data_IF_018172314001
#
_entry.id   IF_018172314001
#
_cell.length_a   1.000
_cell.length_b   1.000
_cell.length_c   1.000
_cell.angle_alpha   90.00
_cell.angle_beta   90.00
_cell.angle_gamma   90.00
#
_symmetry.space_group_name_H-M   'P 1'
#
loop_
_entity.id
_entity.type
_entity.pdbx_description
1 polymer ?
#
# COMPACT_ATOMS: atom_id res chain seq x y z
N UNK A 1 -0.95 20.29 8.89
CA UNK A 1 -2.02 20.24 7.58
C UNK A 1 -1.05 20.59 6.28
N UNK A 2 -0.93 19.55 5.37
CA UNK A 2 -0.68 19.73 4.35
C UNK A 2 -2.01 21.19 3.88
N UNK A 3 -1.74 21.96 3.01
CA UNK A 3 -2.71 22.93 2.58
C UNK A 3 -2.97 21.57 1.74
N UNK A 4 -4.21 21.32 1.13
CA UNK A 4 -4.52 20.32 -0.11
C UNK A 4 -4.42 20.75 -1.00
N UNK A 5 -3.24 20.25 -1.68
CA UNK A 5 -2.97 20.30 -2.99
C UNK A 5 -4.28 19.72 -3.88
N UNK A 6 -4.94 20.86 -4.27
CA UNK A 6 -6.03 19.85 -5.18
C UNK A 6 -5.30 19.82 -7.02
N UNK A 7 -4.92 18.22 -6.33
CA UNK A 7 -4.24 17.47 -7.73
C UNK A 7 -5.29 17.17 -8.44
N UNK A 8 -6.74 17.36 -7.68
CA UNK A 8 -7.42 17.15 -7.97
C UNK A 8 -8.46 17.69 -8.98
N UNK A 9 -7.67 18.21 -10.50
CA UNK A 9 -8.50 18.23 -11.51
C UNK A 9 -9.24 17.30 -11.95
N UNK A 10 -10.61 17.39 -11.55
CA UNK A 10 -11.47 16.72 -12.45
C UNK A 10 -11.35 14.65 -11.63
N UNK A 11 -11.22 14.84 -10.50
CA UNK A 11 -11.19 13.66 -9.59
C UNK A 11 -10.31 12.50 -10.14
N UNK A 12 -8.84 13.15 -10.44
CA UNK A 12 -7.89 12.68 -11.29
C UNK A 12 -6.45 13.04 -10.04
N UNK A 13 -5.78 11.84 -10.10
CA UNK A 13 -4.63 11.90 -9.04
C UNK A 13 -3.29 11.41 -9.77
N UNK A 14 -2.60 12.36 -10.11
CA UNK A 14 -0.89 12.00 -10.75
C UNK A 14 -0.07 11.25 -9.75
N UNK A 15 0.56 10.12 -10.01
CA UNK A 15 1.21 9.51 -9.63
C UNK A 15 2.67 9.35 -10.17
N UNK A 16 3.89 9.59 -9.67
CA UNK A 16 5.17 9.24 -10.34
C UNK A 16 5.64 7.97 -10.39
N UNK A 17 6.08 7.82 -11.81
CA UNK A 17 6.48 6.33 -12.10
C UNK A 17 8.25 6.13 -11.53
N UNK A 18 8.52 4.93 -11.02
CA UNK A 18 9.59 4.30 -10.55
C UNK A 18 10.01 4.97 -9.32
N UNK A 19 9.40 5.33 -8.47
CA UNK A 19 9.46 5.86 -7.03
C UNK A 19 9.13 5.55 -5.85
N UNK A 20 8.54 3.82 -6.20
CA UNK A 20 8.40 2.79 -5.32
C UNK A 20 7.25 3.29 -5.24
N UNK A 21 6.73 2.79 -3.44
CA UNK A 21 5.21 2.60 -3.45
C UNK A 21 4.66 4.10 -2.93
N UNK A 22 3.55 4.32 -3.22
CA UNK A 22 2.58 5.74 -3.13
C UNK A 22 1.63 5.90 -2.59
N UNK A 23 1.33 6.50 -1.45
CA UNK A 23 0.17 6.44 -0.54
C UNK A 23 -1.06 7.61 -0.84
N UNK A 24 -2.31 7.16 -0.57
CA UNK A 24 -3.47 7.95 -0.68
C UNK A 24 -4.44 7.87 0.45
N UNK A 25 -4.49 8.52 1.39
CA UNK A 25 -5.49 8.28 2.45
C UNK A 25 -6.44 9.25 2.47
N UNK A 26 -7.25 8.70 3.16
CA UNK A 26 -8.91 9.10 3.41
C UNK A 26 -9.70 9.08 4.88
N UNK A 27 -10.64 9.84 5.36
CA UNK A 27 -11.29 9.45 6.24
C UNK A 27 -12.41 9.45 6.03
N UNK A 28 -13.56 8.88 6.71
CA UNK A 28 -15.02 8.51 6.62
C UNK A 28 -15.52 8.43 8.09
N UNK A 29 -16.94 8.92 7.96
CA UNK A 29 -17.59 8.79 9.27
C UNK A 29 -18.45 7.64 8.94
N UNK A 30 -19.02 6.49 9.43
CA UNK A 30 -19.67 5.32 9.19
C UNK A 30 -20.37 4.50 11.03
N UNK A 31 -21.64 4.49 10.70
CA UNK A 31 -21.72 3.86 11.41
C UNK A 31 -22.71 2.31 10.64
N UNK A 32 -22.00 1.36 11.00
CA UNK A 32 -21.95 0.71 9.88
C UNK A 32 -23.07 -0.74 10.36
N UNK A 33 -23.93 -0.44 11.68
CA UNK A 33 -25.16 -0.92 11.50
C UNK A 33 -26.54 -0.02 11.20
N UNK A 34 -25.90 0.81 10.93
CA UNK A 34 -27.41 1.46 9.90
C UNK A 34 -27.32 1.54 8.51
N UNK A 35 -25.96 1.18 8.31
CA UNK A 35 -25.93 0.37 6.63
C UNK A 35 -26.65 -0.50 6.61
N UNK A 36 -27.58 -0.37 5.48
CA UNK A 36 -27.90 -1.85 4.40
C UNK A 36 -26.77 -3.17 4.66
N UNK A 37 -27.35 -4.08 4.54
CA UNK A 37 -26.33 -5.26 3.79
C UNK A 37 -26.40 -5.24 2.54
N UNK A 38 -25.27 -5.64 2.09
CA UNK A 38 -25.28 -6.15 0.66
C UNK A 38 -26.06 -7.21 0.39
N UNK A 39 -26.79 -6.93 -0.72
CA UNK A 39 -27.06 -8.18 -1.27
C UNK A 39 -26.51 -8.85 -2.52
N UNK A 40 -26.51 -10.17 -2.81
CA UNK A 40 -25.62 -10.86 -3.70
C UNK A 40 -26.71 -12.11 -4.51
N UNK A 41 -26.14 -12.45 -5.84
CA UNK A 41 -26.78 -12.86 -6.72
C UNK A 41 -25.50 -13.72 -7.25
N UNK A 42 -25.43 -15.02 -7.47
CA UNK A 42 -25.11 -15.57 -8.26
C UNK A 42 -25.01 -15.76 -9.94
N UNK A 43 -23.58 -15.39 -10.57
CA UNK A 43 -23.93 -14.62 -12.00
C UNK A 43 -23.92 -15.93 -13.00
N UNK A 44 -22.52 -16.69 -12.20
CA UNK A 44 -22.26 -18.01 -12.87
C UNK A 44 -22.02 -19.15 -11.46
N UNK A 45 -21.66 -20.15 -11.44
CA UNK A 45 -21.30 -20.92 -11.18
C UNK A 45 -19.73 -20.97 -10.41
N UNK A 46 -19.29 -19.43 -10.57
CA UNK A 46 -17.96 -19.16 -10.10
C UNK A 46 -17.75 -17.67 -9.94
N UNK A 47 -18.97 -17.18 -10.18
CA UNK A 47 -19.08 -15.94 -10.43
C UNK A 47 -20.13 -15.14 -9.16
N UNK A 48 -20.22 -14.09 -8.43
CA UNK A 48 -20.71 -13.41 -7.75
C UNK A 48 -21.39 -11.66 -7.77
N UNK A 49 -22.60 -11.05 -7.90
CA UNK A 49 -22.65 -9.79 -8.14
C UNK A 49 -23.28 -9.00 -6.66
N UNK A 50 -22.92 -7.82 -6.61
CA UNK A 50 -23.13 -7.16 -5.62
C UNK A 50 -24.66 -6.17 -6.59
N UNK A 51 -25.52 -6.45 -5.46
CA UNK A 51 -27.03 -6.19 -6.34
C UNK A 51 -26.86 -4.84 -5.71
N UNK A 52 -28.08 -3.93 -6.43
CA UNK A 52 -28.47 -2.64 -6.13
C UNK A 52 -30.31 -2.51 -6.35
N UNK A 53 -30.72 -1.95 -5.10
CA UNK A 53 -32.58 -2.17 -5.67
C UNK A 53 -32.57 -0.79 -6.36
N UNK A 54 -33.56 -0.54 -7.12
CA UNK A 54 -34.12 0.07 -7.92
C UNK A 54 -35.22 0.57 -7.29
N UNK A 55 -36.02 1.52 -6.89
CA UNK A 55 -36.92 2.15 -6.11
C UNK A 55 -37.98 2.65 -7.16
N UNK A 56 -37.75 3.00 -8.12
CA UNK A 56 -38.85 3.29 -9.14
C UNK A 56 -39.58 2.46 -9.31
N UNK A 57 -38.83 1.15 -10.21
CA UNK A 57 -38.96 0.22 -11.11
C UNK A 57 -39.39 -1.34 -9.51
N UNK A 58 -38.81 -1.20 -8.53
CA UNK A 58 -38.88 -2.02 -7.35
C UNK A 58 -38.08 -3.04 -7.74
N UNK A 59 -36.71 -3.77 -7.99
CA UNK A 59 -36.48 -4.33 -8.69
C UNK A 59 -34.86 -4.31 -8.32
N UNK A 60 -34.13 -5.34 -7.88
CA UNK A 60 -33.07 -5.68 -7.65
C UNK A 60 -32.08 -6.28 -9.12
N UNK A 61 -31.06 -5.07 -9.50
CA UNK A 61 -30.17 -5.66 -10.36
C UNK A 61 -28.37 -5.36 -10.17
N UNK A 62 -27.70 -5.71 -11.22
CA UNK A 62 -26.70 -5.50 -10.94
C UNK A 62 -26.02 -4.75 -12.48
N UNK A 63 -24.93 -3.98 -12.12
CA UNK A 63 -24.34 -3.41 -13.58
C UNK A 63 -23.07 -4.20 -13.86
N UNK A 64 -23.15 -4.55 -15.30
CA UNK A 64 -22.02 -5.43 -16.13
C UNK A 64 -20.74 -4.59 -16.31
N UNK A 65 -21.30 -3.71 -16.05
CA UNK A 65 -19.86 -2.59 -16.55
C UNK A 65 -19.19 -2.31 -18.35
N UNK A 66 -20.09 -2.39 -19.26
CA UNK A 66 -20.17 -2.28 -20.31
C UNK A 66 -20.87 -1.24 -20.76
N UNK A 67 -20.47 -0.03 -20.85
CA UNK A 67 -21.50 0.73 -21.05
C UNK A 67 -22.67 1.46 -20.68
N UNK A 68 -22.71 2.99 -20.35
CA UNK A 68 -24.07 3.67 -19.42
C UNK A 68 -25.40 3.31 -20.27
N UNK A 69 -25.83 2.04 -20.65
CA UNK A 69 -26.50 1.65 -21.17
C UNK A 69 -27.56 0.80 -20.29
N UNK A 70 -29.17 1.28 -20.44
CA UNK A 70 -29.65 0.24 -19.56
C UNK A 70 -29.56 -1.09 -20.26
N UNK A 71 -29.36 -1.34 -21.49
CA UNK A 71 -28.98 -2.95 -21.55
C UNK A 71 -28.14 -3.71 -20.30
N UNK A 72 -27.46 -2.68 -20.08
CA UNK A 72 -26.25 -3.55 -18.74
C UNK A 72 -26.52 -3.67 -17.76
N UNK A 73 -27.89 -3.27 -17.33
CA UNK A 73 -28.28 -3.83 -15.71
C UNK A 73 -29.32 -5.10 -16.18
N UNK A 74 -28.62 -6.17 -15.60
CA UNK A 74 -29.37 -7.68 -15.20
C UNK A 74 -30.13 -7.85 -14.08
N UNK A 75 -31.46 -7.64 -13.87
CA UNK A 75 -32.44 -8.09 -12.79
C UNK A 75 -31.96 -9.35 -12.33
N UNK A 76 -31.77 -9.08 -10.96
CA UNK A 76 -31.74 -10.62 -10.15
C UNK A 76 -32.28 -10.54 -8.89
N UNK A 77 -33.31 -11.67 -8.04
CA UNK A 77 -33.33 -11.86 -7.06
C UNK A 77 -32.29 -11.93 -5.77
N UNK A 78 -32.18 -11.72 -4.97
CA UNK A 78 -31.40 -11.37 -3.88
C UNK A 78 -31.11 -13.07 -3.66
N UNK A 79 -30.09 -13.90 -3.45
CA UNK A 79 -29.87 -15.72 -3.10
C UNK A 79 -29.78 -15.52 -1.78
N UNK A 80 -28.59 -14.48 -1.10
CA UNK A 80 -27.89 -14.09 0.41
C UNK A 80 -27.81 -12.23 0.59
N UNK A 81 -27.45 -12.29 1.63
CA UNK A 81 -26.96 -11.09 2.39
C UNK A 81 -25.84 -10.84 3.25
N UNK A 82 -24.94 -9.74 3.19
CA UNK A 82 -23.74 -10.01 3.74
C UNK A 82 -23.61 -8.47 4.70
N UNK A 83 -23.76 -8.47 5.75
CA UNK A 83 -23.97 -7.33 6.99
C UNK A 83 -22.37 -6.73 6.70
N UNK A 84 -22.79 -5.07 6.40
CA UNK A 84 -21.26 -4.56 5.85
C UNK A 84 -20.57 -4.24 7.02
N UNK A 85 -21.16 -4.32 8.62
CA UNK A 85 -20.21 -4.18 9.54
C UNK A 85 -19.45 -5.29 9.50
N UNK A 86 -19.56 -6.66 9.37
CA UNK A 86 -18.98 -7.92 8.90
C UNK A 86 -18.18 -8.09 8.45
N UNK A 87 -18.26 -7.21 7.53
CA UNK A 87 -17.16 -7.36 6.20
C UNK A 87 -15.92 -6.44 6.91
N UNK A 88 -16.57 -5.11 7.30
CA UNK A 88 -15.62 -3.84 7.88
C UNK A 88 -14.62 -5.19 9.19
N UNK A 89 -15.13 -5.56 9.87
CA UNK A 89 -14.61 -6.37 10.59
C UNK A 89 -13.98 -7.36 10.38
N UNK A 90 -14.08 -7.97 9.43
CA UNK A 90 -13.63 -9.36 8.63
C UNK A 90 -12.34 -8.72 8.67
N UNK A 91 -11.80 -7.33 7.52
CA UNK A 91 -11.01 -6.91 6.38
C UNK A 91 -10.11 -5.58 7.48
N UNK A 92 -10.62 -5.63 8.52
CA UNK A 92 -9.78 -4.73 9.36
C UNK A 92 -8.63 -4.99 9.84
N UNK A 93 -8.07 -3.64 9.49
CA UNK A 93 -6.45 -4.14 9.22
C UNK A 93 -5.72 -4.75 8.21
N UNK A 94 -6.71 -5.20 7.31
CA UNK A 94 -5.73 -6.12 6.66
C UNK A 94 -5.58 -5.21 4.87
N UNK A 95 -4.74 -5.78 4.61
CA UNK A 95 -4.41 -5.41 2.81
C UNK A 95 -4.74 -6.26 1.96
N UNK A 96 -5.82 -5.51 1.54
CA UNK A 96 -6.66 -5.90 0.12
C UNK A 96 -5.95 -5.93 -1.20
N UNK A 97 -5.90 -6.38 -2.25
CA UNK A 97 -5.71 -6.16 -3.87
C UNK A 97 -6.93 -5.19 -4.53
N UNK A 98 -6.11 -4.18 -5.39
CA UNK A 98 -7.44 -3.26 -5.59
C UNK A 98 -7.35 -3.33 -7.23
N UNK A 99 -8.87 -3.48 -7.95
CA UNK A 99 -9.29 -3.46 -9.58
C UNK A 99 -8.76 -2.79 -9.70
N UNK A 100 -7.65 -1.86 -9.50
CA UNK A 100 -7.28 -0.62 -10.60
C UNK A 100 -6.66 -0.62 -12.05
N UNK A 101 -7.87 -1.08 -12.86
CA UNK A 101 -7.87 -1.12 -14.35
C UNK A 101 -7.52 -0.41 -15.13
N UNK A 102 -7.03 -0.67 -16.35
CA UNK A 102 -6.84 0.05 -17.39
C UNK A 102 -7.89 0.78 -18.06
N UNK A 103 -8.24 1.61 -18.06
CA UNK A 103 -9.42 2.44 -19.27
C UNK A 103 -9.00 3.02 -20.48
N UNK A 104 -9.82 2.24 -21.30
CA UNK A 104 -9.24 2.80 -22.13
C UNK A 104 -10.64 3.41 -23.05
N UNK A 105 -11.19 5.07 -22.81
CA UNK A 105 -11.85 5.74 -23.04
C UNK A 105 -12.90 5.50 -24.70
N UNK A 106 -14.20 5.26 -24.86
CA UNK A 106 -14.79 5.78 -23.68
C UNK A 106 -15.36 5.62 -22.34
N UNK A 107 -15.37 3.46 -22.68
CA UNK A 107 -16.34 2.75 -22.07
C UNK A 107 -15.15 1.18 -21.67
N UNK A 108 -13.88 0.79 -22.19
CA UNK A 108 -13.69 -0.13 -21.88
C UNK A 108 -12.73 -0.09 -20.58
N UNK A 109 -12.56 -1.09 -19.87
CA UNK A 109 -11.68 -1.73 -19.48
C UNK A 109 -10.74 -2.95 -19.90
N UNK A 110 -9.68 -2.94 -19.88
CA UNK A 110 -8.45 -4.05 -20.01
C UNK A 110 -8.41 -4.54 -18.81
N UNK A 111 -8.11 -6.23 -19.42
CA UNK A 111 -7.84 -6.88 -18.09
C UNK A 111 -6.26 -6.80 -17.82
N UNK A 112 -6.15 -5.58 -17.06
CA UNK A 112 -4.37 -5.64 -16.42
C UNK A 112 -4.20 -4.21 -16.46
N UNK A 113 -3.37 -3.42 -15.91
CA UNK A 113 -2.11 -4.02 -14.97
C UNK A 113 -3.32 -4.76 -13.26
N UNK A 114 -2.83 -5.49 -12.76
CA UNK A 114 -4.08 -6.27 -12.06
C UNK A 114 -3.59 -6.65 -10.02
N UNK A 115 -2.50 -6.26 -10.29
CA UNK A 115 -1.57 -6.56 -8.74
C UNK A 115 -0.88 -5.18 -8.39
N UNK A 116 -0.97 -3.77 -8.54
CA UNK A 116 -0.10 -2.73 -7.79
C UNK A 116 -0.91 -1.54 -7.45
N UNK A 117 -2.54 -1.86 -7.35
CA UNK A 117 -3.12 -1.46 -6.29
C UNK A 117 -3.62 -1.93 -4.99
N UNK A 118 -3.25 -1.57 -3.95
CA UNK A 118 -4.39 -2.13 -2.61
C UNK A 118 -4.49 -1.40 -1.64
N UNK A 119 -5.58 -1.76 -0.89
CA UNK A 119 -6.12 -1.01 -0.04
C UNK A 119 -6.18 -1.39 1.87
N UNK A 120 -6.36 -0.74 2.55
CA UNK A 120 -6.32 -1.07 4.02
C UNK A 120 -7.63 -0.36 4.82
N UNK A 121 -8.42 -0.75 5.14
CA UNK A 121 -9.48 -0.08 5.88
C UNK A 121 -9.06 -0.68 7.44
N UNK A 122 -9.31 0.69 8.08
CA UNK A 122 -8.82 0.39 10.00
C UNK A 122 -10.24 1.43 10.53
N UNK A 123 -10.50 1.12 11.76
CA UNK A 123 -11.85 0.91 12.32
C UNK A 123 -10.65 1.85 13.79
N UNK A 124 -10.59 3.46 13.74
CA UNK A 124 -10.25 3.90 14.44
C UNK A 124 -10.75 3.93 16.11
N UNK A 125 -10.26 3.67 17.02
CA UNK A 125 -10.34 3.10 18.40
C UNK A 125 -11.07 4.68 18.97
N UNK A 126 -10.90 5.49 18.41
CA UNK A 126 -11.40 7.26 18.70
C UNK A 126 -11.51 7.48 17.55
N UNK A 127 -12.48 8.65 17.17
CA UNK A 127 -12.17 9.32 15.75
C UNK A 127 -11.31 10.14 16.05
N UNK A 128 -11.19 10.76 14.58
CA UNK A 128 -9.79 11.63 14.78
C UNK A 128 -10.50 13.21 14.70
N UNK A 129 -9.85 14.05 14.08
CA UNK A 129 -10.00 15.98 14.45
C UNK A 129 -11.31 16.36 13.60
N UNK A 130 -11.50 15.23 12.67
CA UNK A 130 -12.61 15.43 11.42
C UNK A 130 -13.89 14.63 12.03
N UNK A 131 -14.23 13.75 13.31
CA UNK A 131 -15.05 12.89 13.25
C UNK A 131 -15.17 11.82 12.61
N UNK A 132 -13.98 10.80 11.67
CA UNK A 132 -13.56 10.62 10.81
C UNK A 132 -13.17 8.80 12.00
N UNK A 133 -14.08 8.08 12.01
CA UNK A 133 -14.44 6.69 13.00
C UNK A 133 -13.47 5.39 11.84
N UNK A 134 -13.28 6.01 10.82
CA UNK A 134 -12.46 4.85 9.72
C UNK A 134 -11.38 5.44 9.20
N UNK A 135 -10.45 4.88 8.68
CA UNK A 135 -9.44 5.19 7.45
C UNK A 135 -8.88 4.34 6.74
N UNK A 136 -8.59 4.86 5.04
CA UNK A 136 -9.31 3.79 4.23
C UNK A 136 -7.24 4.55 3.75
N UNK A 137 -6.53 3.25 3.52
CA UNK A 137 -4.58 3.47 2.83
C UNK A 137 -4.94 3.16 1.82
N UNK A 138 -4.91 3.46 0.46
CA UNK A 138 -4.40 2.92 -0.77
C UNK A 138 -3.06 3.34 -0.86
N UNK A 139 -2.20 2.06 -1.83
CA UNK A 139 -1.25 2.12 -1.50
C UNK A 139 -0.92 1.63 -3.31
N UNK A 140 0.32 2.12 -4.13
CA UNK A 140 -0.07 2.38 -5.04
C UNK A 140 1.57 1.65 -5.63
N UNK A 141 2.23 0.59 -6.27
CA UNK A 141 3.58 0.55 -6.72
C UNK A 141 3.54 0.85 -8.06
N UNK A 142 4.33 2.10 -8.03
CA UNK A 142 4.34 2.60 -9.48
C UNK A 142 5.99 2.14 -9.88
N UNK A 143 6.48 0.96 -9.67
CA UNK A 143 7.21 0.37 -10.34
C UNK A 143 6.88 -0.04 -11.64
N UNK A 144 7.36 0.41 -13.08
CA UNK A 144 6.76 0.18 -14.64
C UNK A 144 7.09 -1.35 -14.69
N UNK A 145 6.63 -1.49 -15.45
CA UNK A 145 6.93 -3.15 -16.57
C UNK A 145 6.92 -3.00 -17.59
N UNK A 146 7.88 -3.92 -18.17
CA UNK A 146 7.97 -4.32 -19.88
C UNK A 146 6.85 -4.65 -20.01
N UNK A 147 5.55 -4.51 -20.74
CA UNK A 147 4.96 -5.53 -21.24
C UNK A 147 5.33 -6.57 -22.12
N UNK A 148 4.95 -7.48 -21.57
CA UNK A 148 5.57 -9.28 -22.66
C UNK A 148 4.00 -9.93 -22.52
N UNK A 149 3.53 -10.25 -23.52
CA UNK A 149 2.64 -10.99 -24.68
C UNK A 149 2.15 -12.08 -23.66
N UNK A 150 3.18 -12.75 -22.68
CA UNK A 150 3.30 -13.59 -21.68
C UNK A 150 2.71 -13.42 -20.26
N UNK A 151 3.55 -12.41 -20.01
CA UNK A 151 3.28 -12.21 -18.49
C UNK A 151 1.95 -11.50 -17.75
N UNK A 152 2.00 -11.97 -16.83
CA UNK A 152 0.57 -11.22 -15.86
C UNK A 152 0.95 -10.02 -15.66
N UNK A 153 0.24 -8.83 -16.09
CA UNK A 153 0.53 -7.48 -16.04
C UNK A 153 0.73 -6.88 -14.05
N UNK A 154 1.12 -7.09 -13.77
CA UNK A 154 1.26 -6.87 -12.21
C UNK A 154 1.11 -5.34 -12.07
N UNK A 155 1.58 -4.49 -12.91
CA UNK A 155 1.91 -2.81 -12.59
C UNK A 155 1.68 -1.90 -14.27
N UNK A 156 1.83 -0.94 -14.25
CA UNK A 156 1.64 -0.23 -15.21
C UNK A 156 2.57 -0.25 -15.99
N UNK A 157 2.94 -0.40 -17.39
CA UNK A 157 3.93 -0.08 -18.53
C UNK A 157 4.62 1.31 -18.90
N UNK A 158 5.56 1.30 -19.50
CA UNK A 158 6.13 2.49 -20.18
C UNK A 158 5.16 2.99 -21.67
N UNK A 159 4.57 2.19 -21.87
CA UNK A 159 3.72 2.52 -23.35
C UNK A 159 2.67 2.92 -22.50
N UNK A 160 2.14 2.83 -21.52
CA UNK A 160 1.14 2.89 -20.74
C UNK A 160 0.63 4.57 -19.96
N UNK A 161 2.50 5.11 -19.57
CA UNK A 161 2.77 6.21 -18.88
C UNK A 161 2.92 7.29 -20.49
N UNK A 162 3.75 6.61 -21.62
CA UNK A 162 3.45 7.06 -22.97
C UNK A 162 2.16 7.50 -23.54
N UNK A 163 1.42 6.82 -22.99
CA UNK A 163 0.06 6.94 -23.81
C UNK A 163 -1.06 7.79 -22.96
N UNK A 164 -0.65 8.17 -22.22
CA UNK A 164 -1.52 8.76 -20.22
C UNK A 164 -2.60 8.25 -20.45
N UNK A 165 -2.37 6.79 -20.24
CA UNK A 165 -3.98 6.16 -19.76
C UNK A 165 -3.88 6.76 -18.12
N UNK A 166 -5.15 6.21 -18.02
CA UNK A 166 -5.75 6.62 -16.87
C UNK A 166 -5.91 5.20 -16.28
N UNK A 167 -5.69 4.88 -15.17
CA UNK A 167 -6.21 4.01 -13.89
C UNK A 167 -7.72 3.90 -13.30
N UNK A 168 -8.73 3.10 -13.31
CA UNK A 168 -10.03 2.89 -13.16
C UNK A 168 -10.27 2.08 -11.71
N UNK A 169 -11.01 2.64 -11.05
CA UNK A 169 -11.31 1.29 -9.91
C UNK A 169 -12.12 0.73 -10.97
N UNK A 170 -11.99 -0.70 -11.14
CA UNK A 170 -13.38 -1.47 -11.55
C UNK A 170 -14.32 -1.59 -10.82
N UNK A 171 -15.65 -1.02 -11.01
CA UNK A 171 -17.24 -1.46 -10.11
C UNK A 171 -18.04 -2.47 -10.83
N UNK A 172 -18.19 -2.63 -12.42
CA UNK A 172 -19.14 -3.37 -12.60
C UNK A 172 -19.00 -4.76 -12.60
N UNK A 173 -19.78 -5.76 -12.52
CA UNK A 173 -19.49 -7.05 -12.10
C UNK A 173 -18.26 -7.58 -13.41
N UNK A 174 -18.74 -7.48 -14.59
CA UNK A 174 -17.86 -8.58 -15.40
C UNK A 174 -16.39 -7.95 -15.22
N UNK A 175 -16.30 -6.74 -14.87
CA UNK A 175 -14.68 -6.45 -14.50
C UNK A 175 -14.33 -7.10 -12.74
N UNK A 176 -15.23 -6.90 -11.88
CA UNK A 176 -14.48 -7.92 -10.50
C UNK A 176 -14.76 -8.96 -10.83
N UNK A 177 -15.75 -9.70 -11.23
CA UNK A 177 -15.93 -11.17 -11.10
C UNK A 177 -14.59 -11.59 -12.22
N UNK A 178 -13.92 -11.06 -13.32
CA UNK A 178 -12.79 -11.24 -13.71
C UNK A 178 -11.40 -11.36 -12.70
N UNK A 179 -11.39 -10.20 -12.00
CA UNK A 179 -10.52 -9.62 -10.93
C UNK A 179 -10.51 -10.96 -9.54
N UNK A 180 -12.04 -11.58 -9.64
CA UNK A 180 -12.39 -11.94 -8.20
C UNK A 180 -11.64 -13.22 -8.91
N UNK A 181 -11.81 -14.06 -10.19
CA UNK A 181 -11.44 -14.96 -10.50
C UNK A 181 -9.81 -15.94 -10.83
N UNK A 182 -9.14 -14.15 -10.35
CA UNK A 182 -7.55 -14.42 -10.51
C UNK A 182 -7.57 -15.57 -8.92
N UNK A 183 -6.78 -16.52 -9.41
CA UNK A 183 -5.98 -17.25 -8.48
C UNK A 183 -5.64 -16.85 -6.79
N UNK A 184 -4.71 -16.29 -7.15
CA UNK A 184 -4.14 -15.46 -6.57
C UNK A 184 -5.06 -14.26 -5.66
N UNK A 185 -5.80 -13.41 -6.05
CA UNK A 185 -7.05 -12.79 -5.37
C UNK A 185 -7.59 -13.78 -5.28
N UNK A 186 -8.43 -14.44 -5.35
CA UNK A 186 -9.58 -15.71 -4.77
C UNK A 186 -8.63 -16.12 -3.61
N UNK A 187 -7.44 -16.58 -3.44
CA UNK A 187 -6.49 -17.46 -2.52
C UNK A 187 -5.86 -16.00 -1.22
N UNK A 188 -5.76 -14.81 -1.33
CA UNK A 188 -5.80 -14.18 -0.55
C UNK A 188 -7.14 -13.62 0.21
N UNK A 189 -8.27 -13.46 -0.28
CA UNK A 189 -9.42 -13.23 0.37
C UNK A 189 -9.72 -14.34 1.34
N UNK A 190 -10.37 -15.94 0.34
CA UNK A 190 -10.13 -16.90 1.31
C UNK A 190 -9.38 -16.83 2.39
N UNK A 191 -7.76 -16.99 2.67
CA UNK A 191 -6.81 -16.72 3.64
C UNK A 191 -7.68 -15.56 5.41
N UNK A 192 -7.56 -14.88 4.57
CA UNK A 192 -7.85 -13.69 5.51
C UNK A 192 -8.99 -14.26 6.24
N UNK A 193 -10.40 -14.60 4.62
CA UNK A 193 -11.24 -15.24 6.17
C UNK A 193 -11.34 -16.27 6.52
N UNK A 194 -10.64 -17.21 6.51
CA UNK A 194 -10.27 -18.78 7.09
C UNK A 194 -9.11 -18.18 8.57
N UNK A 195 -8.08 -17.09 8.59
CA UNK A 195 -7.82 -16.51 9.88
C UNK A 195 -8.62 -16.00 10.98
N UNK A 196 -9.54 -15.37 10.15
CA UNK A 196 -10.92 -14.59 11.02
C UNK A 196 -11.82 -15.60 11.27
N UNK A 197 -11.82 -16.46 10.87
CA UNK A 197 -12.85 -17.64 11.07
C UNK A 197 -12.87 -18.78 11.48
N UNK A 198 -11.60 -18.76 12.53
CA UNK A 198 -11.11 -20.31 13.73
C UNK A 198 -12.31 -20.57 14.30
N UNK A 199 -13.01 -19.63 14.72
CA UNK A 199 -14.65 -20.52 15.91
C UNK A 199 -15.78 -21.05 14.84
N UNK A 200 -15.38 -21.17 13.48
CA UNK A 200 -16.06 -21.96 12.75
C UNK A 200 -16.05 -23.22 12.15
N UNK A 201 -17.40 -24.35 12.22
CA UNK A 201 -16.88 -25.61 12.04
C UNK A 201 -16.01 -25.98 11.39
N UNK A 202 -15.37 -26.82 9.98
CA UNK A 202 -14.66 -27.28 9.23
C UNK A 202 -15.68 -27.46 7.93
N UNK A 203 -17.06 -27.97 8.36
CA UNK A 203 -18.02 -27.88 7.65
C UNK A 203 -18.63 -26.67 7.04
N UNK A 204 -18.79 -25.96 8.56
CA UNK A 204 -19.19 -24.35 8.15
C UNK A 204 -18.51 -23.75 7.33
N UNK A 205 -17.29 -23.82 7.40
CA UNK A 205 -16.19 -22.88 6.54
C UNK A 205 -16.36 -23.56 5.30
N UNK A 206 -16.34 -24.50 5.03
CA UNK A 206 -16.26 -25.21 3.70
C UNK A 206 -17.49 -24.30 2.89
N UNK A 207 -19.27 -24.74 3.23
CA UNK A 207 -20.19 -24.24 2.71
C UNK A 207 -20.07 -22.65 2.45
N UNK A 208 -19.16 -21.58 3.69
CA UNK A 208 -19.23 -20.57 3.33
C UNK A 208 -18.20 -20.58 1.77
N UNK A 209 -16.99 -20.82 1.86
CA UNK A 209 -16.01 -20.92 0.35
C UNK A 209 -16.77 -21.09 -0.60
N UNK A 210 -17.75 -22.35 -0.25
CA UNK A 210 -18.47 -22.76 -1.89
C UNK A 210 -19.72 -21.63 -1.60
N UNK A 211 -20.08 -20.54 -0.83
CA UNK A 211 -21.10 -19.55 -1.51
C UNK A 211 -20.64 -18.22 -1.31
N UNK A 212 -19.09 -18.38 -1.81
CA UNK A 212 -18.61 -17.07 -2.22
C UNK A 212 -18.43 -16.46 -0.46
N UNK A 213 -18.72 -16.43 0.45
CA UNK A 213 -18.67 -15.34 1.43
C UNK A 213 -17.71 -14.80 1.73
N UNK A 214 -15.97 -15.23 1.04
CA UNK A 214 -15.18 -14.12 1.01
C UNK A 214 -14.95 -12.95 -0.07
N UNK A 215 -15.70 -13.98 -1.14
CA UNK A 215 -16.17 -12.37 -2.40
C UNK A 215 -17.11 -11.54 -1.82
N UNK A 216 -17.74 -12.33 -1.10
CA UNK A 216 -19.14 -10.96 -1.10
C UNK A 216 -18.79 -9.89 0.81
N UNK A 217 -17.96 -10.29 1.09
CA UNK A 217 -17.61 -9.34 2.22
C UNK A 217 -17.04 -8.42 1.22
N UNK A 218 -16.20 -9.01 0.37
CA UNK A 218 -14.85 -8.09 -0.65
C UNK A 218 -15.55 -7.10 -1.56
N UNK A 219 -16.76 -7.60 -1.69
CA UNK A 219 -17.62 -6.66 -2.83
C UNK A 219 -18.40 -5.56 -1.90
N UNK A 220 -18.40 -5.63 -0.59
CA UNK A 220 -19.07 -5.19 0.11
C UNK A 220 -18.33 -3.80 0.79
N UNK A 221 -17.06 -4.15 0.90
CA UNK A 221 -15.88 -2.92 0.81
C UNK A 221 -15.48 -2.46 -0.43
N UNK A 222 -15.63 -2.77 -1.62
CA UNK A 222 -15.43 -1.91 -2.79
C UNK A 222 -16.73 -1.17 -3.07
N UNK A 223 -17.90 -1.98 -2.60
CA UNK A 223 -19.36 -0.48 -2.78
C UNK A 223 -19.27 0.71 -1.43
N UNK A 224 -18.26 0.65 -0.94
CA UNK A 224 -18.15 1.95 0.16
C UNK A 224 -17.05 2.96 -0.36
N UNK A 225 -15.95 2.29 -1.57
CA UNK A 225 -15.45 3.09 -2.21
C UNK A 225 -15.54 3.85 -3.73
N UNK A 226 -16.57 3.04 -4.42
CA UNK A 226 -17.15 3.13 -5.32
C UNK A 226 -17.95 4.33 -5.03
N UNK A 227 -17.77 5.16 -6.07
CA UNK A 227 -19.25 5.98 -6.53
C UNK A 227 -20.36 5.30 -7.58
N UNK A 228 -21.16 4.87 -6.99
CA UNK A 228 -22.43 3.86 -7.58
C UNK A 228 -23.35 4.92 -7.20
N UNK A 229 -23.31 6.35 -7.40
CA UNK A 229 -24.59 7.26 -7.44
C UNK A 229 -25.29 6.86 -8.46
N UNK A 230 -26.18 6.20 -8.64
CA UNK A 230 -27.24 5.70 -9.47
C UNK A 230 -28.39 6.73 -8.91
N UNK A 231 -28.39 6.50 -7.59
CA UNK A 231 -29.32 7.91 -6.96
C UNK A 231 -28.99 8.78 -6.44
N UNK A 232 -29.12 9.80 -7.28
CA UNK A 232 -29.30 11.37 -6.78
C UNK A 232 -30.12 11.97 -5.06
N UNK A 233 -30.60 11.31 -4.81
CA UNK A 233 -31.05 11.69 -3.87
C UNK A 233 -30.91 10.74 -2.70
N UNK A 234 -30.11 9.95 -2.81
CA UNK A 234 -30.04 9.18 -1.26
C UNK A 234 -28.79 10.61 -0.72
N UNK A 235 -29.79 10.98 0.98
CA UNK A 235 -28.30 11.50 2.01
C UNK A 235 -27.35 10.41 2.35
N UNK A 236 -26.39 10.60 1.12
CA UNK A 236 -24.93 9.88 1.44
C UNK A 236 -24.10 11.07 1.83
N UNK A 237 -23.73 11.19 3.20
CA UNK A 237 -23.09 12.60 3.39
C UNK A 237 -21.35 12.10 3.54
N UNK A 238 -20.69 10.61 3.34
CA UNK A 238 -19.54 10.53 3.56
C UNK A 238 -19.02 8.92 2.73
N UNK A 239 -19.52 9.19 1.37
CA UNK A 239 -18.53 8.30 0.36
C UNK A 239 -17.56 8.68 0.29
N UNK A 240 -16.18 7.59 0.56
CA UNK A 240 -14.73 8.14 -0.28
C UNK A 240 -14.51 8.01 -1.07
N UNK A 241 -14.64 8.93 -2.00
CA UNK A 241 -14.21 9.16 -3.85
C UNK A 241 -12.67 8.87 -4.19
N UNK A 242 -12.72 7.66 -4.27
CA UNK A 242 -11.27 7.28 -4.85
C UNK A 242 -11.12 7.71 -6.35
N UNK A 243 -9.67 8.65 -6.71
CA UNK A 243 -9.74 9.34 -7.73
C UNK A 243 -9.27 8.21 -8.98
N UNK A 244 -9.07 8.43 -10.22
CA UNK A 244 -8.84 7.86 -11.57
C UNK A 244 -7.19 7.95 -10.85
N UNK A 245 -6.27 7.74 -11.42
CA UNK A 245 -4.85 7.39 -11.40
C UNK A 245 -4.37 7.21 -13.11
N UNK A 246 -3.49 8.62 -13.02
CA UNK A 246 -2.37 9.11 -14.15
C UNK A 246 -0.85 8.58 -13.50
N UNK A 247 -0.22 7.51 -14.44
CA UNK A 247 1.14 7.99 -13.49
C UNK A 247 2.20 8.66 -14.84
N UNK A 248 3.09 9.67 -14.34
CA UNK A 248 3.87 10.26 -15.42
C UNK A 248 5.03 9.75 -15.39
N UNK A 249 5.52 10.15 -16.11
CA UNK A 249 7.30 9.43 -16.28
C UNK A 249 7.89 10.52 -15.96
N UNK A 250 9.23 9.93 -15.16
CA UNK A 250 10.31 10.63 -14.41
C UNK A 250 11.06 11.15 -15.15
N UNK A 251 10.61 11.11 -16.96
CA UNK A 251 12.10 11.82 -17.69
C UNK A 251 12.05 13.56 -17.87
N UNK A 252 13.05 13.94 -18.22
CA UNK A 252 13.64 15.49 -17.26
C UNK A 252 12.49 16.29 -18.72
N UNK A 253 11.99 15.57 -20.03
CA UNK A 253 11.02 16.09 -20.58
C UNK A 253 9.31 16.23 -19.93
N UNK A 254 9.09 15.29 -19.47
CA UNK A 254 8.00 15.08 -18.48
C UNK A 254 7.87 16.33 -17.31
N UNK A 255 8.95 16.55 -16.59
CA UNK A 255 9.46 17.48 -15.66
C UNK A 255 9.15 18.82 -16.13
N UNK A 256 9.09 19.81 -16.84
CA UNK A 256 8.49 20.62 -17.48
C UNK A 256 7.73 21.96 -16.39
N UNK A 257 7.04 21.00 -15.72
CA UNK A 257 6.44 21.83 -14.40
C UNK A 257 6.76 21.66 -12.92
N UNK A 258 7.81 20.43 -13.02
CA UNK A 258 8.33 19.93 -11.49
C UNK A 258 8.86 21.05 -10.62
N UNK A 259 8.62 20.99 -9.74
CA UNK A 259 9.13 22.54 -8.49
C UNK A 259 10.17 21.74 -7.97
N UNK A 260 10.94 22.18 -7.97
CA UNK A 260 12.68 21.39 -6.75
C UNK A 260 12.28 21.41 -5.87
N UNK A 261 12.54 20.59 -4.76
CA UNK A 261 12.22 20.68 -3.29
C UNK A 261 13.36 20.20 -3.04
N UNK A 262 13.96 21.01 -1.77
CA UNK A 262 15.20 20.60 -1.01
C UNK A 262 14.77 20.06 0.11
N UNK A 263 15.11 19.35 0.39
CA UNK A 263 15.38 18.63 1.75
C UNK A 263 16.38 18.71 2.94
N UNK A 264 16.17 19.30 3.66
CA UNK A 264 16.83 19.38 5.14
C UNK A 264 16.12 18.80 6.53
N UNK A 265 17.53 18.41 6.72
CA UNK A 265 17.56 16.95 7.79
C UNK A 265 18.26 18.37 8.47
N UNK A 266 17.59 17.99 9.88
CA UNK A 266 18.60 18.31 11.71
C UNK A 266 18.32 16.49 12.19
N UNK A 267 19.73 16.10 12.05
CA UNK A 267 20.31 15.12 12.45
C UNK A 267 20.76 14.63 13.93
N UNK A 268 19.96 14.75 15.05
CA UNK A 268 20.67 14.79 16.23
C UNK A 268 20.90 13.57 16.78
N UNK A 269 21.84 13.59 17.90
CA UNK A 269 21.79 11.84 18.78
C UNK A 269 20.61 11.25 19.79
N UNK A 270 19.24 12.36 19.70
CA UNK A 270 18.60 11.69 20.15
C UNK A 270 16.91 11.90 19.23
N UNK A 271 17.03 12.74 18.75
CA UNK A 271 15.79 13.38 18.23
C UNK A 271 16.67 13.45 16.42
N UNK A 272 15.51 13.45 15.49
CA UNK A 272 16.18 14.01 14.28
C UNK A 272 14.67 14.43 13.76
N UNK A 273 14.97 15.50 12.84
CA UNK A 273 13.54 16.55 12.17
C UNK A 273 13.67 17.03 10.43
N UNK A 274 12.58 17.35 10.11
CA UNK A 274 13.46 17.61 8.74
C UNK A 274 11.87 18.52 7.81
N UNK A 275 12.45 19.12 7.38
CA UNK A 275 11.80 20.12 6.25
C UNK A 275 11.67 19.92 4.62
N UNK A 276 10.74 19.62 3.94
CA UNK A 276 10.33 20.02 2.49
C UNK A 276 10.29 21.56 2.09
N UNK A 277 11.03 22.22 1.29
CA UNK A 277 10.91 23.08 0.89
C UNK A 277 11.06 23.29 -0.71
N UNK A 278 9.92 24.11 -1.13
CA UNK A 278 9.52 24.18 -2.30
C UNK A 278 10.48 25.27 -3.09
N UNK A 279 10.88 25.21 -4.15
CA UNK A 279 11.92 26.09 -4.86
C UNK A 279 10.80 26.71 -6.01
N UNK A 280 10.20 28.11 -5.68
CA UNK A 280 8.71 28.45 -6.84
C UNK A 280 9.59 30.05 -7.13
N UNK A 281 9.55 29.94 -8.32
CA UNK A 281 10.45 31.09 -9.05
C UNK A 281 9.74 32.71 -9.07
N UNK A 282 8.15 32.21 -8.46
CA UNK A 282 7.66 33.55 -8.29
C UNK A 282 6.96 34.39 -7.21
N UNK A 283 7.45 33.34 -6.63
CA UNK A 283 6.70 34.06 -4.93
C UNK A 283 7.89 34.76 -4.21
N UNK A 284 7.34 35.95 -3.91
CA UNK A 284 8.17 36.12 -2.47
C UNK A 284 8.83 35.05 -1.71
N UNK A 285 9.91 35.16 -1.25
CA UNK A 285 10.67 34.12 -0.78
C UNK A 285 10.02 33.95 0.72
N UNK A 286 9.15 33.73 1.19
CA UNK A 286 8.50 33.85 2.51
C UNK A 286 8.42 32.14 3.12
N UNK A 287 8.35 31.82 4.12
CA UNK A 287 8.15 30.49 4.51
C UNK A 287 6.73 29.62 3.95
N UNK A 288 5.75 30.19 3.34
CA UNK A 288 4.68 29.85 2.76
C UNK A 288 4.49 28.32 2.10
N UNK A 289 6.26 28.04 1.43
CA UNK A 289 6.19 26.56 0.49
C UNK A 289 6.78 25.49 1.41
N UNK A 290 7.01 25.68 2.67
CA UNK A 290 7.58 24.54 3.77
C UNK A 290 7.00 23.88 4.21
N UNK A 291 7.23 22.42 4.49
CA UNK A 291 6.53 21.16 4.30
C UNK A 291 7.37 20.35 5.95
N UNK A 292 6.63 20.12 6.53
CA UNK A 292 7.47 19.20 7.91
C UNK A 292 7.86 17.99 7.18
N UNK A 293 8.48 17.02 7.22
CA UNK A 293 9.13 15.76 7.18
C UNK A 293 8.06 14.84 7.86
N UNK A 294 7.11 14.72 6.80
CA UNK A 294 6.74 13.22 7.66
C UNK A 294 6.69 11.92 7.56
N UNK A 295 6.96 10.77 8.59
CA UNK A 295 7.36 9.58 8.30
C UNK A 295 5.93 8.65 8.42
N UNK A 296 5.44 8.07 7.61
CA UNK A 296 4.39 7.20 7.57
C UNK A 296 5.26 5.14 8.51
N UNK A 297 4.16 4.85 9.40
CA UNK A 297 4.25 3.74 9.90
C UNK A 297 4.21 2.95 9.05
N UNK A 298 5.06 2.10 8.73
CA UNK A 298 4.63 1.09 7.54
C UNK A 298 4.31 -0.37 7.86
N UNK A 299 4.20 -0.32 9.50
CA UNK A 299 3.53 -2.03 10.03
C UNK A 299 1.56 -1.09 10.74
N UNK A 300 1.58 -0.32 10.39
CA UNK A 300 0.67 0.74 10.83
C UNK A 300 0.58 2.04 9.66
N UNK A 301 0.24 1.55 8.38
CA UNK A 301 0.34 2.77 7.60
C UNK A 301 -0.60 3.95 7.61
N UNK A 302 -1.94 4.13 8.15
CA UNK A 302 -3.23 4.49 8.94
C UNK A 302 -2.29 5.86 9.53
N UNK A 303 -0.88 5.46 10.17
CA UNK A 303 -0.24 6.49 11.05
C UNK A 303 1.05 7.09 10.45
N UNK A 304 0.74 8.44 10.38
CA UNK A 304 1.91 9.51 9.91
C UNK A 304 2.21 10.24 10.87
N UNK A 305 3.41 10.49 11.48
CA UNK A 305 3.92 11.13 11.90
C UNK A 305 4.45 12.40 11.68
N UNK A 306 4.13 13.70 11.97
CA UNK A 306 4.47 15.35 11.29
C UNK A 306 5.49 15.81 12.87
N UNK A 307 6.03 15.17 13.90
CA UNK A 307 6.81 15.95 14.61
C UNK A 307 8.40 15.72 15.05
N UNK A 308 8.94 15.75 15.39
CA UNK A 308 10.27 15.35 15.62
C UNK A 308 10.88 14.51 15.99
N UNK A 309 11.12 13.42 15.04
CA UNK A 309 10.88 11.60 15.51
C UNK A 309 12.54 11.00 16.79
N UNK A 310 12.61 9.85 17.06
CA UNK A 310 13.53 10.05 17.73
C UNK A 310 14.60 9.15 16.49
N UNK A 311 16.00 9.53 16.75
CA UNK A 311 16.82 8.60 16.32
C UNK A 311 17.28 7.74 16.25
N UNK A 312 16.32 6.61 15.71
CA UNK A 312 16.29 5.27 16.19
C UNK A 312 16.00 4.66 14.67
N UNK A 313 17.21 3.76 14.95
CA UNK A 313 16.48 2.13 13.57
C UNK A 313 16.33 1.16 14.08
N UNK A 314 14.77 0.25 13.41
CA UNK A 314 14.99 -1.49 13.50
C UNK A 314 15.07 -1.78 12.25
N UNK A 315 15.76 -2.77 12.13
CA UNK A 315 15.15 -3.57 11.18
C UNK A 315 13.98 -4.07 10.76
N UNK A 316 13.11 -4.11 10.37
CA UNK A 316 11.83 -4.52 10.02
C UNK A 316 11.40 -4.65 8.39
N UNK A 317 10.62 -5.56 7.90
CA UNK A 317 10.62 -5.58 6.71
C UNK A 317 8.73 -4.93 6.62
N UNK A 318 8.91 -4.30 5.70
CA UNK A 318 7.06 -3.40 5.29
C UNK A 318 6.37 -4.73 4.31
N UNK A 319 5.18 -4.56 5.13
CA UNK A 319 4.51 -5.80 4.52
C UNK A 319 3.02 -5.00 4.04
N UNK A 320 2.51 -5.95 2.96
CA UNK A 320 1.56 -4.94 1.93
C UNK A 320 0.60 -6.11 1.60
N UNK A 321 0.45 -6.86 2.53
CA UNK A 321 -0.37 -8.10 2.14
C UNK A 321 0.82 -9.36 1.93
N UNK A 322 -0.01 -10.20 1.34
CA UNK A 322 0.47 -11.95 1.38
C UNK A 322 1.77 -11.49 0.20
N UNK A 323 3.36 -11.93 0.56
CA UNK A 323 4.61 -11.65 -0.01
C UNK A 323 4.60 -12.59 -1.47
N UNK A 324 4.04 -13.97 -1.15
CA UNK A 324 3.92 -14.85 -2.43
C UNK A 324 3.42 -14.58 -3.33
N UNK A 325 2.76 -13.77 -3.54
CA UNK A 325 1.78 -13.35 -4.55
C UNK A 325 2.41 -12.78 -5.90
N UNK A 326 3.54 -11.79 -5.50
CA UNK A 326 4.45 -11.29 -6.18
C UNK A 326 5.60 -12.42 -7.22
N UNK A 327 6.03 -13.34 -6.56
CA UNK A 327 6.36 -14.30 -7.20
C UNK A 327 5.25 -15.30 -8.37
N UNK A 328 4.19 -15.71 -7.83
CA UNK A 328 3.74 -16.57 -8.33
C UNK A 328 3.23 -15.73 -9.73
N UNK A 329 2.66 -14.19 -10.00
CA UNK A 329 2.68 -13.61 -10.80
C UNK A 329 3.11 -13.19 -12.15
N UNK A 330 4.94 -13.54 -11.64
CA UNK A 330 6.26 -13.53 -12.35
C UNK A 330 6.77 -12.38 -12.14
N UNK A 331 6.69 -11.61 -11.05
CA UNK A 331 7.66 -10.33 -10.72
C UNK A 331 8.04 -10.55 -9.00
N UNK A 332 8.64 -10.67 -9.06
CA UNK A 332 9.71 -10.83 -7.59
C UNK A 332 9.85 -9.52 -6.76
N UNK A 333 9.49 -8.39 -7.42
CA UNK A 333 9.60 -7.07 -6.78
C UNK A 333 8.70 -5.75 -6.46
N UNK A 334 7.39 -6.68 -6.63
CA UNK A 334 6.18 -6.28 -6.34
C UNK A 334 5.87 -5.79 -4.71
N UNK A 335 5.47 -4.35 -5.07
CA UNK A 335 5.03 -4.35 -3.46
C UNK A 335 6.51 -4.44 -2.62
N UNK A 336 7.46 -4.42 -3.12
CA UNK A 336 8.84 -3.64 -2.72
C UNK A 336 9.31 -3.16 -2.03
N UNK A 337 9.52 -2.68 -0.75
CA UNK A 337 9.99 -1.14 0.18
C UNK A 337 11.26 -1.33 -0.24
N UNK A 338 11.74 -0.25 -0.53
CA UNK A 338 13.40 -0.02 -1.08
C UNK A 338 14.14 -0.67 0.26
N UNK A 339 14.22 -0.13 1.45
CA UNK A 339 14.91 -0.31 2.29
C UNK A 339 14.20 -1.06 3.28
N UNK A 340 15.10 -2.00 4.74
CA UNK A 340 14.98 -3.20 5.59
C UNK A 340 14.83 -2.26 7.08
N UNK A 341 14.96 -1.16 6.94
CA UNK A 341 14.83 -0.20 8.23
C UNK A 341 13.80 0.47 8.13
N UNK A 342 13.50 0.44 9.50
CA UNK A 342 12.48 1.13 10.23
C UNK A 342 12.94 2.36 11.38
N UNK A 343 12.18 3.35 11.23
CA UNK A 343 12.84 5.09 11.95
C UNK A 343 11.93 5.27 12.57
N UNK A 344 12.82 6.30 13.46
CA UNK A 344 11.68 7.10 14.36
C UNK A 344 10.81 6.35 15.45
N UNK A 345 9.22 7.01 15.15
CA UNK A 345 8.27 6.48 16.43
C UNK A 345 7.48 4.64 15.64
N UNK A 346 7.98 4.73 14.66
CA UNK A 346 7.63 2.72 14.00
C UNK A 346 9.07 2.59 14.79
N UNK A 347 9.96 2.61 14.88
CA UNK A 347 10.95 1.93 15.26
C UNK A 347 11.14 1.71 16.50
N UNK A 348 10.49 3.03 17.46
CA UNK A 348 10.27 2.68 18.60
C UNK A 348 9.14 1.84 19.05
N UNK A 349 8.43 1.68 18.45
CA UNK A 349 6.88 1.12 18.88
C UNK A 349 7.58 -0.24 18.50
N UNK A 350 8.45 -0.71 17.67
CA UNK A 350 8.95 -1.93 17.76
C UNK A 350 9.44 -2.81 18.24
N UNK A 351 10.67 -2.00 19.05
CA UNK A 351 11.40 -1.68 19.79
C UNK A 351 11.06 -2.17 21.27
N UNK A 352 9.53 -1.60 21.64
CA UNK A 352 9.05 -1.71 22.79
C UNK A 352 8.20 -2.89 23.03
N UNK A 353 7.72 -3.48 21.96
CA UNK A 353 6.84 -4.65 21.61
C UNK A 353 7.66 -5.73 21.55
N UNK A 354 9.04 -5.27 21.68
CA UNK A 354 9.84 -7.07 21.67
C UNK A 354 10.38 -7.70 22.88
N UNK A 355 9.68 -9.06 22.93
CA UNK A 355 9.67 -9.70 23.85
C UNK A 355 10.80 -10.51 24.17
N UNK A 356 12.05 -10.27 23.45
CA UNK A 356 13.39 -11.03 23.97
C UNK A 356 13.79 -10.06 23.97
N UNK A 357 15.34 -10.53 25.04
CA UNK A 357 16.25 -9.75 26.01
C UNK A 357 17.37 -9.59 24.56
N UNK A 358 17.58 -9.95 23.47
CA UNK A 358 18.62 -9.97 22.90
C UNK A 358 18.43 -8.91 21.10
N UNK A 359 19.36 -7.93 22.04
CA UNK A 359 19.40 -6.53 20.60
C UNK A 359 20.01 -6.49 19.43
N UNK A 360 19.73 -7.63 18.92
CA UNK A 360 20.11 -7.36 17.23
C UNK A 360 19.13 -7.28 16.44
N UNK A 361 18.36 -6.42 16.66
CA UNK A 361 17.29 -5.48 15.71
C UNK A 361 17.27 -4.52 15.46
N UNK A 362 18.19 -3.54 16.00
CA UNK A 362 18.31 -2.19 15.98
C UNK A 362 18.77 -1.26 17.04
N UNK A 363 19.26 -0.43 17.11
CA UNK A 363 19.84 0.81 17.85
C UNK A 363 19.31 1.84 17.96
N UNK A 364 19.65 2.72 19.18
CA UNK A 364 19.15 4.19 19.44
C UNK A 364 20.66 5.12 19.17
N UNK A 365 20.73 6.39 18.92
CA UNK A 365 21.42 7.03 18.40
C UNK A 365 22.72 6.72 17.48
N UNK A 366 22.01 6.17 16.38
CA UNK A 366 22.97 5.50 15.37
C UNK A 366 24.05 6.55 15.13
N UNK A 367 23.97 7.82 14.92
CA UNK A 367 25.16 8.74 14.82
C UNK A 367 25.90 8.81 15.99
N UNK A 368 26.14 8.47 17.14
CA UNK A 368 27.17 7.98 18.40
C UNK A 368 28.10 7.29 17.38
N UNK A 369 27.80 6.38 16.96
CA UNK A 369 28.61 5.13 16.30
C UNK A 369 29.34 5.24 14.72
N UNK A 370 29.69 6.43 14.41
CA UNK A 370 30.28 6.44 13.13
C UNK A 370 31.20 6.54 13.56
N UNK A 371 32.25 6.12 14.34
CA UNK A 371 33.52 5.39 14.51
C UNK A 371 33.49 4.20 14.20
N UNK A 372 32.83 3.08 14.61
CA UNK A 372 32.38 2.13 14.60
C UNK A 372 32.18 1.29 13.70
N UNK A 373 33.49 1.21 12.95
CA UNK A 373 33.25 0.01 11.30
C UNK A 373 33.47 -1.25 11.80
N UNK A 374 33.75 -2.07 12.95
CA UNK A 374 33.89 -3.13 13.36
C UNK A 374 32.62 -3.94 12.67
N UNK A 375 32.72 -5.05 12.29
CA UNK A 375 31.70 -6.15 11.73
C UNK A 375 31.09 -6.61 13.25
N UNK A 376 29.69 -6.68 13.34
CA UNK A 376 28.87 -7.52 13.85
C UNK A 376 28.91 -8.27 13.91
N UNK A 377 29.34 -9.18 15.15
CA UNK A 377 30.05 -10.86 15.02
C UNK A 377 28.34 -11.66 14.82
N UNK A 378 27.56 -11.09 15.79
CA UNK A 378 26.14 -12.20 15.77
C UNK A 378 25.19 -11.66 14.42
N UNK A 379 25.44 -10.68 13.87
CA UNK A 379 24.41 -10.23 12.58
C UNK A 379 23.01 -9.52 13.15
N UNK A 380 22.82 -8.81 11.99
CA UNK A 380 21.61 -8.10 12.35
C UNK A 380 20.27 -9.12 11.68
N UNK A 381 19.15 -8.95 12.94
CA UNK A 381 18.19 -9.70 12.38
C UNK A 381 16.70 -8.78 12.45
N UNK A 382 15.55 -9.09 11.44
CA UNK A 382 14.33 -8.46 11.48
C UNK A 382 13.86 -8.75 12.96
N UNK A 383 12.74 -7.34 13.56
CA UNK A 383 12.32 -7.52 14.74
C UNK A 383 10.71 -7.98 14.02
N UNK A 384 10.46 -9.06 14.71
CA UNK A 384 9.42 -9.66 14.23
C UNK A 384 8.30 -10.11 15.45
N UNK A 385 7.61 -9.03 16.27
CA UNK A 385 6.70 -8.88 17.27
C UNK A 385 6.25 -9.92 17.35
N UNK A 386 5.93 -11.13 16.49
CA UNK A 386 4.85 -12.20 16.36
C UNK A 386 5.35 -13.74 16.41
N UNK A 387 6.60 -13.73 16.31
CA UNK A 387 6.94 -15.03 16.07
C UNK A 387 7.42 -15.73 17.91
N UNK A 388 6.65 -17.24 17.95
CA UNK A 388 7.06 -17.91 19.38
C UNK A 388 8.58 -18.74 19.41
N UNK A 389 9.25 -18.79 18.20
CA UNK A 389 10.15 -19.47 18.60
C UNK A 389 11.63 -18.78 18.86
N UNK A 390 11.68 -18.06 19.03
CA UNK A 390 12.97 -16.86 19.46
C UNK A 390 13.87 -16.57 18.51
N UNK A 391 14.00 -17.07 17.30
CA UNK A 391 15.07 -16.79 16.32
C UNK A 391 14.74 -15.80 15.15
N UNK A 392 14.69 -14.89 15.00
CA UNK A 392 14.11 -13.82 14.26
C UNK A 392 15.17 -14.15 13.13
N UNK A 393 14.83 -13.95 11.89
CA UNK A 393 15.42 -14.25 10.29
C UNK A 393 16.44 -13.10 10.63
N UNK A 394 17.19 -13.27 9.59
CA UNK A 394 18.52 -12.01 9.39
C UNK A 394 17.43 -11.53 8.45
N UNK A 395 18.43 -9.60 8.40
CA UNK A 395 18.21 -8.84 7.99
C UNK A 395 18.19 -8.69 6.50
N UNK A 396 18.38 -9.50 5.84
CA UNK A 396 18.65 -9.67 4.10
C UNK A 396 17.26 -9.22 3.58
N UNK A 397 17.51 -9.08 2.25
CA UNK A 397 15.89 -9.06 1.60
C UNK A 397 15.99 -7.13 1.09
N UNK A 398 16.17 -6.35 0.70
CA UNK A 398 15.83 -4.96 0.24
C UNK A 398 16.67 -4.85 -1.29
N UNK A 399 16.42 -3.67 -1.46
CA UNK A 399 17.25 -3.79 -3.25
C UNK A 399 18.69 -2.79 -3.20
N UNK A 400 18.41 -1.93 -2.02
CA UNK A 400 19.90 -1.51 -1.35
C UNK A 400 20.46 -2.03 -0.99
N UNK A 401 20.30 -4.00 -0.59
CA UNK A 401 21.21 -4.65 -0.54
C UNK A 401 22.24 -5.10 -1.26
N UNK A 402 21.47 -4.99 -2.57
CA UNK A 402 22.35 -5.47 -3.84
C UNK A 402 23.78 -4.38 -4.14
N UNK A 403 23.82 -3.50 -3.31
CA UNK A 403 24.81 -2.57 -3.66
C UNK A 403 25.66 -2.18 -2.25
N UNK A 404 25.99 -2.85 -1.45
CA UNK A 404 26.29 -3.07 -0.33
C UNK A 404 26.57 -4.57 -0.09
N UNK A 405 28.08 -4.86 0.56
CA UNK A 405 28.29 -5.59 1.37
C UNK A 405 28.04 -6.09 2.49
N UNK A 406 28.40 -7.52 3.45
CA UNK A 406 28.05 -7.76 4.73
C UNK A 406 28.15 -6.66 5.75
N UNK A 407 29.33 -5.93 5.65
CA UNK A 407 29.38 -4.77 6.42
C UNK A 407 28.85 -3.40 6.46
N UNK A 408 28.14 -3.53 4.79
CA UNK A 408 27.03 -2.22 4.57
C UNK A 408 28.23 -1.25 3.96
N UNK A 409 29.22 -1.48 3.50
CA UNK A 409 29.68 -0.43 3.01
C UNK A 409 29.55 -1.00 1.54
N UNK A 410 30.04 0.09 0.67
CA UNK A 410 29.22 0.70 -1.10
C UNK A 410 29.94 -0.47 -2.23
N UNK A 411 29.21 -1.50 -2.45
CA UNK A 411 29.99 -2.55 -3.42
C UNK A 411 31.12 -1.91 -4.51
N UNK A 412 30.36 -0.49 -5.05
CA UNK A 412 30.80 0.17 -5.80
C UNK A 412 31.82 0.87 -6.07
N UNK A 413 32.31 1.29 -4.53
CA UNK A 413 33.23 2.02 -4.65
C UNK A 413 34.50 0.79 -4.35
N UNK A 414 35.62 1.52 -4.78
CA UNK A 414 36.78 0.58 -4.60
C UNK A 414 37.50 0.70 -3.12
N UNK A 415 37.69 0.24 -2.88
CA UNK A 415 38.19 -0.26 -0.90
C UNK A 415 39.69 0.51 -1.26
N UNK A 416 39.93 1.40 -1.33
CA UNK A 416 41.84 2.11 -1.09
C UNK A 416 42.66 1.58 -0.11
N UNK A 417 43.25 0.20 -0.65
CA UNK A 417 44.28 -0.66 0.37
C UNK A 417 44.13 -1.79 0.75
N UNK A 418 43.48 -2.89 0.13
CA UNK A 418 43.81 -4.14 0.08
C UNK A 418 42.67 -5.46 0.74
N UNK A 419 42.07 -5.07 -0.37
CA UNK A 419 41.08 -6.34 -0.20
C UNK A 419 40.99 -6.75 -2.12
N UNK A 420 40.87 -7.83 -2.09
CA UNK A 420 40.83 -7.81 -3.43
C UNK A 420 38.88 -8.60 -3.89
N UNK A 421 38.61 -8.06 -5.02
CA UNK A 421 37.25 -7.63 -5.54
C UNK A 421 36.52 -8.91 -5.48
N UNK A 422 37.16 -10.00 -5.48
CA UNK A 422 36.37 -11.39 -4.97
C UNK A 422 36.19 -11.51 -3.94
N UNK A 423 36.26 -11.19 -2.65
CA UNK A 423 36.38 -11.18 -1.10
C UNK A 423 34.64 -10.12 -0.70
N UNK A 424 34.45 -9.26 -1.85
CA UNK A 424 33.14 -8.71 -1.23
C UNK A 424 31.81 -9.15 -2.17
N UNK A 425 30.76 -9.99 -1.55
CA UNK A 425 29.80 -10.50 -1.96
C UNK A 425 28.76 -10.25 -0.99
N UNK A 426 27.46 -9.92 -1.92
CA UNK A 426 26.27 -9.85 -1.62
C UNK A 426 25.81 -10.32 -0.20
N UNK A 427 24.98 -9.53 0.25
CA UNK A 427 24.80 -9.64 2.02
C UNK A 427 23.88 -11.15 1.83
N UNK A 428 24.52 -11.93 2.44
CA UNK A 428 23.80 -13.56 2.73
C UNK A 428 23.68 -13.46 4.57
N UNK A 429 24.95 -12.93 4.97
CA UNK A 429 24.87 -13.02 7.00
C UNK A 429 24.93 -11.87 6.97
N UNK A 430 24.01 -10.93 7.31
CA UNK A 430 24.63 -9.16 7.84
C UNK A 430 24.80 -8.90 8.81
N UNK A 431 26.29 -8.71 8.85
CA UNK A 431 27.41 -7.93 9.80
C UNK A 431 27.15 -6.72 9.80
N UNK A 432 26.63 -5.87 9.44
CA UNK A 432 26.61 -4.35 9.40
C UNK A 432 27.48 -4.08 10.56
N UNK A 433 28.05 -3.35 10.35
CA UNK A 433 28.77 -1.81 11.15
C UNK A 433 27.78 -1.47 11.86
N UNK A 434 28.01 -1.18 13.33
CA UNK A 434 27.24 -0.13 13.57
C UNK A 434 27.09 1.60 13.06
N UNK A 435 28.56 2.19 12.65
CA UNK A 435 28.50 3.12 11.65
C UNK A 435 27.23 2.54 10.58
N UNK A 436 27.36 1.49 9.57
CA UNK A 436 26.52 1.77 8.15
C UNK A 436 24.73 1.74 8.99
N UNK A 437 24.35 1.65 9.76
CA UNK A 437 23.19 1.83 10.30
C UNK A 437 22.49 3.02 10.48
N UNK A 438 23.61 4.23 10.12
CA UNK A 438 23.52 5.25 9.79
C UNK A 438 22.75 5.75 8.30
N UNK A 439 23.41 5.13 7.44
CA UNK A 439 23.00 4.89 6.02
C UNK A 439 21.97 4.17 6.17
N UNK A 440 21.23 2.92 6.71
CA UNK A 440 20.02 2.36 6.41
C UNK A 440 18.62 3.33 7.41
N UNK A 441 19.43 4.54 8.40
CA UNK A 441 18.33 5.45 8.57
C UNK A 441 18.40 6.13 7.60
N UNK A 442 19.46 6.63 7.29
CA UNK A 442 19.61 7.98 6.17
C UNK A 442 18.38 7.71 5.04
N UNK A 443 18.90 6.24 4.67
CA UNK A 443 17.77 6.12 3.21
C UNK A 443 16.51 5.56 3.28
N UNK A 444 16.05 5.38 4.46
CA UNK A 444 14.58 4.90 4.68
C UNK A 444 14.11 6.67 4.88
N UNK A 445 14.95 7.30 5.42
CA UNK A 445 14.12 8.88 5.41
C UNK A 445 14.21 9.80 4.08
N UNK A 446 14.98 9.25 3.44
CA UNK A 446 15.08 9.80 2.34
C UNK A 446 13.64 8.69 1.56
N UNK A 447 13.93 7.60 1.44
CA UNK A 447 13.08 6.62 0.63
C UNK A 447 11.62 7.35 1.11
N UNK A 448 11.05 7.81 2.37
CA UNK A 448 9.60 8.21 2.61
C UNK A 448 10.10 9.71 2.50
N UNK A 449 10.79 10.27 1.94
CA UNK A 449 10.80 11.57 1.56
C UNK A 449 10.15 11.66 0.14
N UNK A 450 10.84 11.09 -0.49
CA UNK A 450 10.62 11.01 -1.82
C UNK A 450 9.11 10.22 -2.18
N UNK A 451 8.46 9.75 -1.43
CA UNK A 451 7.00 9.52 -1.64
C UNK A 451 5.91 10.40 -0.80
N UNK A 452 6.35 11.47 -0.45
CA UNK A 452 5.81 12.69 0.38
C UNK A 452 5.62 13.71 -1.06
#
# INVERSE_FOLDING_TARGET
MLPELTLFENNKTTLISNTGIQFLDFGFALDPKKEPSGEFAKVTHHTLARLSYHPDDEINFYDKGLENSIENFVKRTPEFEVPLAASLELFNGHWLPLPFLRFIAPYRFDQGPANWARIRFIKLSQPDLEGNNYRVTLAFDTQLMLSNKHSAYLAPSPEDVSAGVAFKLAVGADQTNWFLAQEWVNSWLENIFKENSLDKDIDDLKEALECFEPQAHYLNLLSLITQNSIKPNALQTHKVQVPDIIIIGNRQQDLTKAIPVDLVLDIGNSRTCGILIEQREQVDSGLKHNYILQLRDLSHPERVYNHPFESRIEFSQANFGKENFAIKSGRNNAFLWPTIARVGSEANRLASQRSGTQGYTGISSPKRYLWDANHYESGWRFNSSNRVDGLEPHATAAPLLHYIDDLGEALYVPLKDSYEDDERLPVFTPHYSRRSLMTFMLSEVLTQALGQ
#
